data_IF_236568368822
#
_entry.id   IF_236568368822
#
_cell.length_a   1.000
_cell.length_b   1.000
_cell.length_c   1.000
_cell.angle_alpha   90.00
_cell.angle_beta   90.00
_cell.angle_gamma   90.00
#
_symmetry.space_group_name_H-M   'P 1'
#
loop_
_entity.id
_entity.type
_entity.pdbx_description
1 polymer ?
#
# COMPACT_ATOMS: atom_id res chain seq x y z
N UNK A 1 -18.59 5.97 -7.37
CA UNK A 1 -18.10 6.23 -8.91
C UNK A 1 -18.95 5.95 -9.77
N UNK A 2 -19.72 4.66 -10.26
CA UNK A 2 -20.59 4.49 -10.88
C UNK A 2 -22.00 5.48 -11.48
N UNK A 3 -22.11 6.18 -10.65
CA UNK A 3 -23.35 7.09 -10.88
C UNK A 3 -22.24 8.23 -11.66
N UNK A 4 -21.58 8.95 -11.68
CA UNK A 4 -20.56 9.90 -12.66
C UNK A 4 -20.05 9.21 -13.28
N UNK A 5 -20.01 7.98 -13.87
CA UNK A 5 -19.73 7.37 -15.21
C UNK A 5 -21.15 7.17 -16.03
N UNK A 6 -22.21 7.04 -15.53
CA UNK A 6 -23.42 7.09 -15.88
C UNK A 6 -23.87 8.50 -16.30
N UNK A 7 -23.67 9.67 -15.93
CA UNK A 7 -23.69 10.84 -16.04
C UNK A 7 -22.76 11.40 -17.66
N UNK A 8 -21.62 10.74 -17.61
CA UNK A 8 -20.90 11.43 -18.23
C UNK A 8 -20.92 10.83 -19.50
N UNK A 9 -21.49 9.43 -19.89
CA UNK A 9 -21.82 8.74 -20.83
C UNK A 9 -21.01 8.42 -22.23
N UNK A 10 -19.03 9.04 -21.65
CA UNK A 10 -17.83 8.09 -22.22
C UNK A 10 -17.16 7.06 -22.02
N UNK A 11 -16.90 6.63 -23.16
CA UNK A 11 -16.08 5.22 -23.05
C UNK A 11 -15.07 5.51 -21.72
N UNK A 12 -14.97 4.69 -20.76
CA UNK A 12 -13.97 4.25 -19.67
C UNK A 12 -12.86 3.90 -20.47
N UNK A 13 -11.78 4.40 -20.16
CA UNK A 13 -10.30 3.89 -20.23
C UNK A 13 -9.66 4.05 -19.03
N UNK A 14 -8.77 2.76 -18.92
CA UNK A 14 -8.15 2.48 -17.44
C UNK A 14 -6.16 2.69 -18.18
N UNK A 15 -5.95 3.42 -17.73
CA UNK A 15 -3.83 2.89 -17.61
C UNK A 15 -3.35 2.36 -16.75
N UNK A 16 -3.08 1.08 -16.41
CA UNK A 16 -2.56 0.10 -15.74
C UNK A 16 -0.96 0.27 -15.77
N UNK A 17 -0.62 0.52 -14.19
CA UNK A 17 1.11 0.53 -14.54
C UNK A 17 1.25 -0.47 -13.32
N UNK A 18 2.67 -0.79 -14.15
CA UNK A 18 3.66 -1.90 -13.52
C UNK A 18 4.96 -1.60 -12.87
N UNK A 19 5.23 -1.86 -11.33
CA UNK A 19 6.40 -1.67 -11.46
C UNK A 19 6.46 0.20 -10.92
N UNK A 20 5.74 0.92 -11.21
CA UNK A 20 5.87 2.43 -11.08
C UNK A 20 6.13 2.31 -9.20
N UNK A 21 4.97 1.58 -8.42
CA UNK A 21 5.04 1.95 -6.90
C UNK A 21 6.40 1.24 -6.32
N UNK A 22 6.46 0.05 -6.84
CA UNK A 22 8.09 -0.81 -6.55
C UNK A 22 9.56 0.08 -6.55
N UNK A 23 9.57 0.63 -7.60
CA UNK A 23 10.18 1.43 -8.14
C UNK A 23 10.44 2.60 -7.38
N UNK A 24 9.30 3.40 -6.76
CA UNK A 24 9.09 4.48 -6.02
C UNK A 24 8.08 4.62 -5.18
N UNK A 25 8.47 3.30 -4.02
CA UNK A 25 6.99 3.93 -3.37
C UNK A 25 7.29 4.83 -2.03
N UNK A 26 6.02 5.52 -1.66
CA UNK A 26 5.82 6.57 -0.97
C UNK A 26 6.30 5.97 0.31
N UNK A 27 6.66 5.04 1.14
CA UNK A 27 6.43 4.89 2.22
C UNK A 27 8.45 5.03 2.27
N UNK A 28 8.73 4.78 1.30
CA UNK A 28 10.19 4.85 1.51
C UNK A 28 11.33 6.40 1.12
N UNK A 29 10.17 7.45 1.58
CA UNK A 29 10.98 8.85 1.25
C UNK A 29 11.28 9.41 -0.32
N UNK A 30 10.33 8.52 -1.09
CA UNK A 30 10.72 8.76 -2.79
C UNK A 30 12.11 8.13 -3.36
N UNK A 31 12.94 7.17 -2.26
CA UNK A 31 14.10 6.90 -2.64
C UNK A 31 13.69 6.17 -3.95
N UNK A 32 14.33 6.21 -5.32
CA UNK A 32 14.12 5.35 -6.56
C UNK A 32 15.04 4.04 -6.52
N UNK A 33 14.29 3.07 -7.11
CA UNK A 33 14.77 2.09 -6.68
C UNK A 33 15.37 1.49 -8.28
N UNK A 34 16.38 1.59 -9.16
CA UNK A 34 16.86 2.27 -10.63
C UNK A 34 16.85 1.23 -11.34
N UNK A 35 16.37 -0.40 -10.50
CA UNK A 35 16.90 -1.70 -11.31
C UNK A 35 15.24 -1.96 -11.44
N UNK A 36 14.29 -1.51 -10.84
CA UNK A 36 12.76 -1.84 -11.25
C UNK A 36 12.32 -1.23 -12.29
N UNK A 37 11.41 -2.42 -13.29
CA UNK A 37 11.21 -1.76 -14.49
C UNK A 37 10.10 -1.17 -14.26
N UNK A 38 9.44 -0.19 -14.94
CA UNK A 38 7.94 0.42 -15.07
C UNK A 38 7.73 0.15 -16.63
N UNK A 39 6.58 0.36 -16.70
CA UNK A 39 5.68 0.06 -17.17
C UNK A 39 4.29 0.57 -17.58
N UNK A 40 3.59 0.51 -18.39
CA UNK A 40 1.45 0.71 -18.51
C UNK A 40 1.32 -0.17 -19.88
N UNK A 41 0.02 0.02 -19.63
CA UNK A 41 -1.01 -0.89 -20.59
C UNK A 41 -2.20 0.29 -20.27
N UNK A 42 -3.05 0.74 -21.41
CA UNK A 42 -4.24 0.85 -22.06
C UNK A 42 -5.16 -0.01 -22.82
N UNK A 43 -5.88 0.04 -21.38
CA UNK A 43 -7.29 -0.52 -22.05
C UNK A 43 -8.88 -0.37 -21.34
N UNK A 44 -9.69 -0.39 -22.56
CA UNK A 44 -10.83 -0.03 -22.60
C UNK A 44 -11.54 -0.67 -21.23
N UNK A 45 -12.15 -0.36 -20.42
CA UNK A 45 -12.23 -0.60 -18.92
C UNK A 45 -14.06 -0.85 -19.33
N UNK A 46 -14.93 0.78 -19.87
CA UNK A 46 -16.29 -0.17 -20.54
C UNK A 46 -16.38 1.02 -21.72
N UNK A 47 -17.15 0.29 -22.63
CA UNK A 47 -18.00 0.68 -23.49
C UNK A 47 -19.01 1.67 -23.33
N UNK A 48 -19.38 2.68 -23.80
CA UNK A 48 -20.52 3.45 -24.03
C UNK A 48 -21.69 2.35 -23.92
N UNK A 49 -21.83 1.14 -24.50
CA UNK A 49 -22.84 0.26 -24.19
C UNK A 49 -23.11 -0.34 -22.94
N UNK A 50 -21.83 -0.97 -22.14
CA UNK A 50 -22.08 -0.97 -20.90
C UNK A 50 -22.13 0.16 -19.81
N UNK A 51 -21.97 1.22 -20.18
CA UNK A 51 -22.44 2.10 -18.96
C UNK A 51 -24.07 2.21 -19.29
N UNK A 52 -24.74 1.92 -20.60
CA UNK A 52 -26.02 2.22 -20.63
C UNK A 52 -26.66 0.62 -19.80
N UNK A 53 -26.18 -0.11 -20.01
CA UNK A 53 -26.82 -1.44 -19.96
C UNK A 53 -26.33 -2.17 -18.30
N UNK A 54 -25.18 -1.85 -17.66
CA UNK A 54 -24.92 -2.06 -16.38
C UNK A 54 -25.46 -1.32 -15.42
N UNK A 55 -25.55 -1.72 -14.59
CA UNK A 55 -26.10 -1.17 -13.26
C UNK A 55 -24.87 -0.28 -12.20
N UNK A 56 -25.53 0.78 -11.94
CA UNK A 56 -24.47 1.23 -10.48
C UNK A 56 -23.42 0.71 -9.96
N UNK A 57 -24.27 -0.29 -9.17
CA UNK A 57 -23.16 -1.07 -8.47
C UNK A 57 -22.34 -2.19 -9.25
N UNK A 58 -22.66 -2.61 -10.18
CA UNK A 58 -21.83 -3.33 -11.25
C UNK A 58 -20.80 -1.98 -12.38
N UNK A 59 -20.89 -1.32 -11.95
CA UNK A 59 -20.14 -0.29 -12.20
C UNK A 59 -19.01 0.08 -11.44
N UNK A 60 -19.24 0.38 -10.43
CA UNK A 60 -18.71 0.63 -9.24
C UNK A 60 -17.85 -0.43 -8.68
N UNK A 61 -18.28 -1.61 -8.75
CA UNK A 61 -17.64 -2.82 -8.54
C UNK A 61 -16.47 -3.56 -9.45
N UNK A 62 -17.27 -3.12 -10.64
CA UNK A 62 -15.63 -3.36 -11.73
C UNK A 62 -14.78 -1.97 -11.53
N UNK A 63 -15.01 -1.34 -11.02
CA UNK A 63 -13.50 -0.12 -10.64
C UNK A 63 -13.06 -0.69 -9.41
N UNK A 64 -13.54 -0.95 -8.50
CA UNK A 64 -13.04 -1.35 -7.15
C UNK A 64 -12.44 -2.94 -7.39
N UNK A 65 -12.92 -3.59 -8.68
CA UNK A 65 -11.72 -4.99 -8.76
C UNK A 65 -10.57 -4.20 -10.01
N UNK A 66 -10.87 -3.40 -11.19
CA UNK A 66 -9.90 -2.57 -11.89
C UNK A 66 -8.76 -2.31 -10.91
N UNK A 67 -9.23 -1.33 -9.83
CA UNK A 67 -8.05 -1.03 -9.05
C UNK A 67 -7.45 -1.61 -7.74
N UNK A 68 -7.88 -2.67 -7.74
CA UNK A 68 -7.66 -4.03 -6.79
C UNK A 68 -6.60 -4.40 -7.33
N UNK A 69 -4.77 -3.81 -7.30
CA UNK A 69 -3.65 -4.51 -7.55
C UNK A 69 -2.64 -4.60 -6.55
N UNK A 70 -2.01 -5.65 -6.84
CA UNK A 70 -1.26 -6.09 -5.48
C UNK A 70 0.53 -6.00 -6.43
N UNK A 71 1.19 -4.84 -5.91
CA UNK A 71 2.40 -4.70 -6.19
C UNK A 71 3.73 -6.04 -5.58
N UNK A 72 3.32 -6.19 -4.54
CA UNK A 72 3.92 -7.12 -3.75
C UNK A 72 3.95 -8.41 -4.59
N UNK A 73 2.55 -8.80 -5.25
CA UNK A 73 2.40 -10.06 -5.67
C UNK A 73 2.62 -9.94 -7.63
N UNK A 74 2.51 -9.01 -7.79
CA UNK A 74 2.72 -8.97 -9.59
C UNK A 74 4.29 -8.78 -9.36
N UNK A 75 5.66 -8.54 -8.51
CA UNK A 75 6.72 -8.13 -8.28
C UNK A 75 7.03 -10.01 -8.37
N UNK A 76 6.49 -10.64 -7.03
CA UNK A 76 7.01 -11.91 -7.20
C UNK A 76 6.87 -12.78 -8.20
N UNK A 77 5.82 -12.57 -8.43
CA UNK A 77 4.99 -13.31 -10.09
C UNK A 77 6.02 -13.07 -11.01
N UNK A 78 6.43 -11.77 -11.45
CA UNK A 78 7.62 -11.83 -12.54
C UNK A 78 8.82 -11.30 -11.93
N UNK A 79 9.29 -11.87 -10.80
CA UNK A 79 10.48 -12.37 -10.40
C UNK A 79 11.78 -11.35 -10.03
N UNK A 80 10.87 -10.16 -10.46
CA UNK A 80 11.60 -8.54 -9.82
C UNK A 80 12.57 -8.70 -9.10
N UNK A 81 13.90 -9.23 -8.65
CA UNK A 81 14.57 -8.49 -7.35
C UNK A 81 15.05 -7.21 -7.30
N UNK A 82 14.33 -6.56 -6.44
CA UNK A 82 15.11 -5.68 -5.16
C UNK A 82 16.06 -5.91 -4.86
N UNK A 83 17.24 -5.13 -5.01
CA UNK A 83 18.44 -5.73 -4.12
C UNK A 83 18.72 -4.50 -3.45
N UNK A 84 18.15 -3.09 -3.28
CA UNK A 84 18.57 -1.65 -2.49
C UNK A 84 18.68 -2.08 -1.20
N UNK A 85 20.06 -1.90 -0.72
CA UNK A 85 20.15 -1.80 0.80
C UNK A 85 19.09 -1.15 1.50
N UNK A 86 18.19 -0.47 1.05
CA UNK A 86 17.02 0.89 1.77
C UNK A 86 15.86 0.30 1.38
N UNK A 87 15.77 -1.40 0.73
CA UNK A 87 14.16 -1.34 0.34
C UNK A 87 13.37 -1.21 1.18
N UNK A 88 13.72 -1.54 2.55
CA UNK A 88 13.04 -1.46 3.89
C UNK A 88 12.26 -0.42 4.86
N UNK A 89 13.29 0.83 4.45
CA UNK A 89 13.38 1.84 4.90
C UNK A 89 11.89 2.88 4.56
N UNK A 90 11.52 3.23 5.96
CA UNK A 90 10.11 3.76 6.22
C UNK A 90 8.88 2.78 5.83
N UNK A 91 8.90 1.26 5.53
CA UNK A 91 8.33 0.41 5.75
C UNK A 91 7.15 0.61 7.10
N UNK A 92 7.54 0.87 8.22
CA UNK A 92 7.16 1.57 9.22
C UNK A 92 5.63 2.54 9.02
N UNK A 93 5.60 2.84 8.12
CA UNK A 93 4.85 4.09 8.00
C UNK A 93 3.80 3.44 7.10
N UNK A 94 3.36 1.93 6.96
CA UNK A 94 2.44 1.42 6.37
C UNK A 94 2.32 0.09 7.45
N UNK A 95 3.38 -0.19 8.11
CA UNK A 95 3.25 -1.73 8.55
C UNK A 95 3.59 -1.28 10.22
N UNK A 96 2.25 -0.46 11.26
CA UNK A 96 2.34 0.17 12.52
C UNK A 96 2.17 -0.66 13.58
N UNK A 97 1.23 -1.82 13.64
CA UNK A 97 1.20 -2.80 14.27
C UNK A 97 1.77 -4.00 14.37
N UNK A 98 2.53 -4.52 15.34
CA UNK A 98 3.55 -5.46 15.50
C UNK A 98 2.39 -6.68 15.42
N UNK A 99 2.68 -7.72 14.69
CA UNK A 99 1.91 -9.11 14.39
C UNK A 99 2.30 -9.93 15.83
N UNK A 100 3.52 -9.73 16.20
CA UNK A 100 4.12 -10.18 17.36
C UNK A 100 3.48 -10.17 18.71
N UNK A 101 3.59 -9.02 19.15
CA UNK A 101 3.24 -8.32 20.44
C UNK A 101 1.88 -7.18 20.78
N UNK A 102 1.40 -6.74 19.29
CA UNK A 102 0.19 -6.26 19.10
C UNK A 102 0.72 -5.02 19.64
N UNK A 103 1.64 -3.94 19.73
CA UNK A 103 2.21 -2.57 20.41
C UNK A 103 2.06 -2.22 18.93
N UNK A 104 1.53 -0.68 18.92
CA UNK A 104 1.70 0.09 17.58
C UNK A 104 2.76 1.11 17.68
N UNK A 105 3.22 1.66 16.65
CA UNK A 105 4.26 2.83 16.70
C UNK A 105 5.65 2.41 17.20
N UNK A 106 5.71 1.24 17.27
CA UNK A 106 6.88 0.39 17.50
C UNK A 106 8.04 -0.01 16.59
N UNK A 107 7.65 0.06 15.57
CA UNK A 107 7.93 -0.55 14.35
C UNK A 107 8.92 0.41 13.96
N UNK A 108 10.07 -0.42 13.36
CA UNK A 108 11.35 1.04 12.86
C UNK A 108 12.00 0.00 10.92
N UNK A 109 11.53 0.65 9.83
CA UNK A 109 12.51 -0.03 8.99
C UNK A 109 13.82 0.74 8.20
N UNK A 110 14.40 0.04 8.69
CA UNK A 110 15.62 0.48 8.13
C UNK A 110 16.27 -0.07 7.26
N UNK A 111 17.16 -0.11 6.30
CA UNK A 111 18.09 -0.92 5.29
C UNK A 111 16.81 -1.86 4.63
N UNK A 112 17.10 -3.09 5.10
CA UNK A 112 16.30 -4.37 4.47
C UNK A 112 15.44 -5.00 4.72
N UNK A 113 15.39 -4.44 6.25
CA UNK A 113 14.50 -4.97 8.04
C UNK A 113 13.55 -4.39 8.56
N UNK A 114 12.75 -4.95 8.90
CA UNK A 114 11.83 -4.30 10.25
C UNK A 114 11.94 -4.44 11.29
N UNK A 115 11.86 -3.74 12.60
CA UNK A 115 12.44 -4.56 13.63
C UNK A 115 11.10 -4.04 14.56
N UNK A 116 10.49 -4.61 15.43
CA UNK A 116 9.58 -3.68 16.67
C UNK A 116 10.96 -3.03 17.50
N UNK A 117 11.03 -2.21 17.84
CA UNK A 117 11.81 -1.90 19.29
C UNK A 117 10.26 -2.69 20.82
N UNK A 118 9.71 -2.42 20.69
CA UNK A 118 9.29 -2.57 21.93
C UNK A 118 9.57 -4.38 22.52
N UNK A 119 9.30 -5.53 21.35
CA UNK A 119 10.03 -6.88 21.54
C UNK A 119 10.69 -7.12 21.09
N UNK A 120 11.62 -6.69 19.85
CA UNK A 120 12.95 -7.09 19.67
C UNK A 120 13.00 -8.09 18.52
N UNK A 121 11.99 -8.22 17.89
CA UNK A 121 11.24 -9.07 16.51
C UNK A 121 11.67 -8.26 15.18
N UNK A 122 12.81 -9.08 14.65
CA UNK A 122 13.10 -8.64 13.65
C UNK A 122 12.63 -9.62 12.18
N UNK A 123 12.21 -8.35 11.04
CA UNK A 123 11.65 -8.90 9.82
C UNK A 123 12.84 -8.85 8.66
N UNK A 124 13.19 -9.41 7.84
CA UNK A 124 14.05 -9.13 6.40
C UNK A 124 12.67 -8.84 5.45
N UNK A 125 12.56 -7.78 4.89
CA UNK A 125 11.97 -7.60 3.56
C UNK A 125 13.60 -7.96 2.37
N UNK A 126 13.09 -9.52 1.88
CA UNK A 126 13.54 -10.43 0.91
C UNK A 126 13.72 -9.54 -0.25
N UNK A 127 14.48 -9.65 -1.19
CA UNK A 127 14.54 -9.06 -2.82
C UNK A 127 12.98 -9.28 -3.54
N UNK A 128 12.62 -10.10 -3.43
CA UNK A 128 11.77 -10.92 -4.31
C UNK A 128 10.21 -9.98 -3.56
N UNK A 129 10.44 -8.91 -2.30
CA UNK A 129 9.17 -8.67 -1.79
C UNK A 129 8.67 -9.30 -0.22
N UNK A 130 8.80 -10.58 -0.06
CA UNK A 130 8.32 -11.35 0.93
C UNK A 130 9.01 -10.77 2.45
N UNK A 131 8.25 -10.55 3.15
CA UNK A 131 8.95 -10.32 4.74
C UNK A 131 9.37 -11.80 5.14
N UNK A 132 10.11 -11.78 5.78
CA UNK A 132 10.84 -13.30 6.30
C UNK A 132 11.26 -13.14 7.79
N UNK A 133 10.90 -13.25 9.14
CA UNK A 133 11.16 -13.22 10.51
C UNK A 133 12.75 -13.90 10.45
N UNK A 134 14.01 -13.22 10.89
CA UNK A 134 14.83 -13.77 11.31
C UNK A 134 15.03 -15.14 12.51
N UNK A 135 14.22 -15.01 13.32
CA UNK A 135 13.77 -16.05 14.47
C UNK A 135 12.58 -16.37 14.69
N UNK A 136 12.09 -17.63 14.78
CA UNK A 136 10.82 -17.94 15.15
C UNK A 136 9.32 -17.94 13.83
N UNK A 137 8.56 -17.66 13.77
CA UNK A 137 7.24 -17.87 12.69
C UNK A 137 7.61 -16.47 12.45
N UNK A 138 7.47 -16.07 10.95
CA UNK A 138 7.13 -15.22 10.31
C UNK A 138 5.30 -15.58 10.23
N UNK A 139 4.80 -14.20 10.71
CA UNK A 139 3.41 -14.03 11.27
C UNK A 139 2.97 -13.54 9.95
N UNK A 140 3.39 -12.67 8.92
CA UNK A 140 3.15 -12.70 7.84
C UNK A 140 3.71 -11.98 6.64
N UNK A 141 4.19 -12.88 5.93
CA UNK A 141 5.48 -13.14 4.44
C UNK A 141 5.07 -11.89 3.80
N UNK A 142 3.66 -11.60 3.35
CA UNK A 142 3.30 -10.79 2.15
C UNK A 142 2.58 -9.29 3.04
N UNK A 143 3.37 -8.25 2.45
CA UNK A 143 3.26 -7.22 3.41
C UNK A 143 1.96 -6.41 3.21
N UNK A 144 1.14 -6.72 2.29
CA UNK A 144 -0.50 -6.16 1.79
C UNK A 144 -1.68 -7.26 3.31
N UNK A 145 -0.83 -8.39 3.08
CA UNK A 145 -1.74 -8.96 4.47
C UNK A 145 -1.46 -8.80 5.48
N UNK A 146 -0.20 -8.15 6.26
CA UNK A 146 -0.07 -7.56 7.17
C UNK A 146 -1.01 -6.29 7.02
N UNK A 147 -0.56 -5.49 6.66
CA UNK A 147 -1.54 -4.06 6.50
C UNK A 147 -2.95 -4.33 6.37
N UNK A 148 -3.41 -5.59 5.74
CA UNK A 148 -4.85 -5.88 5.72
C UNK A 148 -5.28 -6.56 7.63
N UNK A 149 -4.65 -6.92 7.88
CA UNK A 149 -4.26 -7.27 9.51
C UNK A 149 -4.44 -6.45 10.13
N UNK A 150 -3.56 -5.42 10.41
CA UNK A 150 -3.47 -4.51 10.96
C UNK A 150 -4.64 -3.56 11.21
N UNK A 151 -5.35 -2.90 9.77
CA UNK A 151 -6.32 -2.56 9.64
C UNK A 151 -7.91 -3.17 10.09
N UNK A 152 -7.87 -4.16 10.15
CA UNK A 152 -8.97 -5.20 10.95
C UNK A 152 -8.83 -5.24 12.55
N UNK A 153 -7.83 -5.25 12.97
CA UNK A 153 -7.72 -4.77 14.33
C UNK A 153 -7.98 -3.50 14.91
N UNK A 154 -7.70 -2.81 14.47
CA UNK A 154 -8.18 -1.44 14.79
C UNK A 154 -9.34 -1.18 14.33
N UNK A 155 -10.06 -1.27 13.73
CA UNK A 155 -11.64 -1.90 13.15
C UNK A 155 -12.08 -2.56 14.24
N UNK A 156 -11.97 -3.57 14.80
CA UNK A 156 -12.76 -4.01 16.10
C UNK A 156 -12.56 -2.94 17.30
N UNK A 157 -11.01 -2.89 17.40
CA UNK A 157 -10.76 -1.63 18.78
C UNK A 157 -11.78 -0.93 18.27
N UNK A 158 -12.52 -0.07 17.13
CA UNK A 158 -13.19 0.87 17.17
C UNK A 158 -15.00 0.63 17.43
N UNK A 159 -15.05 -0.50 16.91
CA UNK A 159 -15.91 -1.22 16.86
C UNK A 159 -16.97 -1.56 18.49
N UNK A 160 -15.44 -1.98 19.42
CA UNK A 160 -15.81 -2.12 20.62
C UNK A 160 -15.78 -1.34 21.27
N UNK A 161 -15.30 0.23 21.28
CA UNK A 161 -15.28 0.98 22.05
C UNK A 161 -14.07 1.16 22.68
N UNK A 162 -12.92 0.14 22.49
CA UNK A 162 -11.49 0.16 22.93
C UNK A 162 -10.51 1.03 22.78
N UNK A 163 -10.34 1.57 21.05
CA UNK A 163 -9.70 2.22 20.45
C UNK A 163 -9.29 3.53 21.47
N UNK A 164 -7.68 3.71 21.05
CA UNK A 164 -7.57 5.39 21.99
C UNK A 164 -6.14 5.02 21.27
N UNK A 165 -6.35 6.59 20.91
CA UNK A 165 -4.88 7.49 19.90
C UNK A 165 -4.91 8.86 21.33
N UNK A 166 -3.75 8.73 21.31
CA UNK A 166 -2.90 9.58 22.74
C UNK A 166 -1.69 9.81 22.09
N UNK A 167 -1.38 10.75 21.31
CA UNK A 167 -0.21 10.82 20.54
C UNK A 167 0.12 12.36 20.61
N UNK A 168 1.59 12.67 21.17
CA UNK A 168 1.77 14.29 20.68
C UNK A 168 2.27 14.17 18.82
N UNK A 169 1.62 15.36 18.88
CA UNK A 169 1.86 15.31 17.12
C UNK A 169 1.80 17.02 16.80
N UNK A 170 3.61 17.30 15.99
CA UNK A 170 3.74 18.46 15.19
C UNK A 170 3.15 18.61 14.19
N UNK A 171 1.97 19.87 14.86
CA UNK A 171 1.26 20.65 13.58
C UNK A 171 2.20 21.63 12.17
N UNK A 172 2.37 21.53 11.80
CA UNK A 172 3.21 22.82 10.94
C UNK A 172 1.89 23.43 9.60
N UNK A 173 1.40 24.33 9.97
CA UNK A 173 0.48 25.51 9.25
C UNK A 173 1.39 26.57 8.48
N UNK A 174 1.14 26.23 6.88
CA UNK A 174 1.36 27.34 5.87
C UNK A 174 0.73 28.27 6.33
N UNK A 175 1.48 29.39 6.70
CA UNK A 175 0.49 30.80 7.24
C UNK A 175 0.87 31.47 6.14
N UNK A 176 1.58 31.66 5.17
CA UNK A 176 1.56 32.44 4.22
C UNK A 176 1.84 31.61 2.97
N UNK A 177 1.04 31.64 2.01
CA UNK A 177 1.07 30.83 0.49
C UNK A 177 1.25 31.89 -0.20
N UNK A 178 2.29 32.44 -0.42
CA UNK A 178 2.81 33.51 -1.48
C UNK A 178 3.39 32.79 -2.98
N UNK A 179 2.06 32.76 -4.14
CA UNK A 179 2.26 31.62 -5.36
C UNK A 179 3.10 32.89 -6.02
N UNK A 180 4.41 31.98 -6.29
CA UNK A 180 5.50 32.13 -6.82
C UNK A 180 5.01 32.06 -8.62
N UNK A 181 4.68 33.04 -9.34
CA UNK A 181 4.68 32.45 -11.06
C UNK A 181 5.85 32.87 -11.34
#
# INVERSE_FOLDING_TARGET
MGVLLKKLDVPVVMIETFGAFSRNPLYNELQVRKSVPVSAKVRLLYSREDLKEKSVKELSDGLDKAFSFDQFRWQKENGIKITDGFRADGLERILYKCPHCGTEGELTGKGTGLTCRHCGKHWELTPIGDLAASEGKTEFSHVPDWYRWEREQVRRELEDGTYKLDIDVDIAMMVDFKAIY
#
